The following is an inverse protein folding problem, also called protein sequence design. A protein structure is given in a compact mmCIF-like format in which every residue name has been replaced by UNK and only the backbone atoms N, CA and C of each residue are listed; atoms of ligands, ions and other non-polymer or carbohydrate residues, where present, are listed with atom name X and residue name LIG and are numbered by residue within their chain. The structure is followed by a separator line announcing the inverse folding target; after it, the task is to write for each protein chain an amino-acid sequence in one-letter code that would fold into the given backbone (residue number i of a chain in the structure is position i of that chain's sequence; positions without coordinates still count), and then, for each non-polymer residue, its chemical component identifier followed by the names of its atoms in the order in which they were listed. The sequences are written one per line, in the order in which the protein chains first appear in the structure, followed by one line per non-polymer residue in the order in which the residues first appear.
data_IF_945086285865
#
_entry.id   IF_945086285865
#
_cell.length_a   1.000
_cell.length_b   1.000
_cell.length_c   1.000
_cell.angle_alpha   90.00
_cell.angle_beta   90.00
_cell.angle_gamma   90.00
#
_symmetry.space_group_name_H-M   'P 1'
#
loop_
_entity.id
_entity.type
_entity.pdbx_description
1 polymer ?
#
# COMPACT_ATOMS: atom_id res chain seq x y z
N UNK A 1 -2.19 19.15 -7.32
CA UNK A 1 -0.61 19.59 -7.41
C UNK A 1 0.04 18.61 -6.51
N UNK A 2 0.63 18.24 -7.11
CA UNK A 2 1.73 16.60 -6.55
C UNK A 2 2.97 17.45 -5.44
N UNK A 3 2.47 16.91 -4.28
CA UNK A 3 3.60 17.78 -2.96
C UNK A 3 4.81 16.82 -3.22
N UNK A 4 5.71 17.54 -3.06
CA UNK A 4 7.32 17.02 -2.58
C UNK A 4 6.84 15.62 -1.65
N UNK A 5 7.51 15.08 -2.21
CA UNK A 5 7.70 13.61 -1.18
C UNK A 5 8.62 14.30 -0.20
N UNK A 6 8.34 14.05 1.41
CA UNK A 6 9.11 14.01 2.14
C UNK A 6 10.44 13.68 2.19
N UNK A 7 11.57 14.27 2.05
CA UNK A 7 12.98 13.83 1.97
C UNK A 7 13.05 12.03 2.35
N UNK A 8 12.76 11.64 3.35
CA UNK A 8 12.76 10.36 3.94
C UNK A 8 12.03 9.61 3.17
N UNK A 9 11.00 9.61 2.38
CA UNK A 9 9.93 8.98 1.61
C UNK A 9 11.01 8.86 0.13
N UNK A 10 11.30 9.97 -0.12
CA UNK A 10 12.64 9.60 -1.52
C UNK A 10 13.48 8.83 -1.48
N UNK A 11 14.13 9.16 0.36
CA UNK A 11 15.43 8.20 0.28
C UNK A 11 15.28 6.56 0.92
N UNK A 12 13.99 6.13 0.94
CA UNK A 12 13.58 5.14 1.23
C UNK A 12 12.88 4.50 0.06
N UNK A 13 12.21 5.01 -1.05
CA UNK A 13 11.75 4.60 -2.42
C UNK A 13 13.50 4.10 -3.17
N UNK A 14 14.25 5.83 -3.29
CA UNK A 14 15.45 5.39 -3.97
C UNK A 14 16.31 4.32 -3.57
N UNK A 15 16.71 3.96 -2.14
CA UNK A 15 17.59 2.80 -1.27
C UNK A 15 16.92 1.25 -1.47
N UNK A 16 15.27 1.61 -2.11
CA UNK A 16 14.70 0.26 -2.07
C UNK A 16 14.69 -0.64 -3.42
N UNK A 17 15.78 -1.56 -3.59
CA UNK A 17 16.51 -1.56 -5.09
C UNK A 17 15.40 -2.98 -5.62
N UNK A 18 14.81 -3.51 -4.77
CA UNK A 18 14.21 -4.68 -4.64
C UNK A 18 12.64 -4.20 -5.08
N UNK A 19 12.34 -3.26 -5.21
CA UNK A 19 11.24 -2.62 -5.37
C UNK A 19 10.40 -2.33 -3.49
N UNK A 20 9.24 -1.67 -4.36
CA UNK A 20 8.64 -1.42 -2.91
C UNK A 20 7.29 -1.67 -3.19
N UNK A 21 6.33 -1.54 -2.35
CA UNK A 21 4.79 -1.97 -2.54
C UNK A 21 4.26 -1.25 -1.33
N UNK A 22 3.36 -0.88 -1.81
CA UNK A 22 2.56 0.33 -1.23
C UNK A 22 0.96 -0.71 -0.41
N UNK A 23 0.52 -0.47 0.92
CA UNK A 23 -0.64 -0.66 1.40
C UNK A 23 -1.18 0.31 1.24
N UNK A 24 -2.67 0.65 1.36
CA UNK A 24 -3.85 1.20 2.17
C UNK A 24 -4.94 1.17 2.00
N UNK A 25 -5.87 0.96 2.74
CA UNK A 25 -7.27 0.17 2.84
C UNK A 25 -7.74 2.03 2.67
N UNK A 26 -7.39 3.28 2.21
CA UNK A 26 -8.16 3.93 2.40
C UNK A 26 -8.13 4.95 3.65
N UNK A 27 -9.09 5.82 3.58
CA UNK A 27 -9.26 6.52 4.95
C UNK A 27 -10.45 6.16 5.99
N UNK A 28 -11.51 5.18 5.91
CA UNK A 28 -12.35 4.74 5.99
C UNK A 28 -12.15 3.54 6.52
N UNK A 29 -11.46 2.36 6.22
CA UNK A 29 -10.88 1.31 6.67
C UNK A 29 -9.11 1.21 7.61
N UNK A 30 -9.34 1.79 8.91
CA UNK A 30 -8.15 2.02 9.80
C UNK A 30 -7.76 0.37 9.91
N UNK A 31 -5.91 0.04 9.11
CA UNK A 31 -5.26 -1.12 9.45
C UNK A 31 -4.89 -1.60 10.54
N UNK A 32 -5.08 -0.73 11.27
CA UNK A 32 -4.87 -0.92 12.65
C UNK A 32 -5.74 -1.72 13.43
N UNK A 33 -7.14 -1.15 13.29
CA UNK A 33 -8.26 -1.85 14.12
C UNK A 33 -9.14 -3.24 13.07
N UNK A 34 -7.91 -3.86 12.15
CA UNK A 34 -7.62 -5.15 11.92
C UNK A 34 -7.28 -6.14 12.99
N UNK A 35 -8.10 -7.47 12.81
CA UNK A 35 -8.06 -8.32 13.85
C UNK A 35 -6.59 -8.22 13.93
N UNK A 36 -6.35 -8.72 15.56
CA UNK A 36 -4.63 -9.09 15.26
C UNK A 36 -4.19 -9.91 14.63
N UNK A 37 -4.94 -11.66 14.61
CA UNK A 37 -4.04 -12.61 13.51
C UNK A 37 -4.22 -11.98 12.07
N UNK A 38 -4.84 -10.81 11.57
CA UNK A 38 -5.11 -10.83 10.36
C UNK A 38 -3.55 -9.75 9.59
N UNK A 39 -3.36 -8.71 10.99
CA UNK A 39 -2.11 -8.40 10.96
C UNK A 39 -0.65 -9.19 11.10
N UNK A 40 -0.94 -9.88 12.44
CA UNK A 40 0.02 -11.03 12.11
C UNK A 40 0.27 -11.62 10.36
N UNK A 41 -0.57 -12.08 10.16
CA UNK A 41 -0.48 -12.63 8.96
C UNK A 41 0.09 -11.68 7.56
N UNK A 42 -0.23 -10.44 7.31
CA UNK A 42 0.46 -9.28 6.90
C UNK A 42 2.12 -9.34 7.11
N UNK A 43 2.21 -9.51 8.50
CA UNK A 43 3.70 -9.36 9.22
C UNK A 43 4.29 -10.56 8.35
N UNK A 44 3.92 -11.97 8.23
CA UNK A 44 4.28 -12.80 8.45
C UNK A 44 4.80 -12.94 7.18
N UNK A 45 3.88 -12.29 6.10
CA UNK A 45 4.11 -12.79 4.74
C UNK A 45 5.30 -11.78 4.02
N UNK A 46 4.77 -10.36 4.85
CA UNK A 46 5.81 -9.23 4.15
C UNK A 46 7.50 -9.92 4.73
N UNK A 47 7.54 -10.22 5.73
CA UNK A 47 9.08 -10.45 6.38
C UNK A 47 9.87 -11.81 5.62
N UNK A 48 8.63 -11.99 4.27
CA UNK A 48 9.67 -13.39 3.66
C UNK A 48 9.59 -13.39 1.80
N UNK A 49 9.70 -12.01 2.01
CA UNK A 49 9.48 -10.78 0.51
C UNK A 49 10.84 -10.29 0.78
N UNK A 50 11.48 -9.53 -0.48
CA UNK A 50 12.63 -9.02 -0.43
C UNK A 50 11.93 -7.43 -0.45
N UNK A 51 11.28 -7.31 -1.12
CA UNK A 51 10.50 -5.88 -1.23
C UNK A 51 10.09 -4.96 -0.03
N UNK A 52 10.78 -3.69 0.05
CA UNK A 52 9.98 -3.01 0.84
C UNK A 52 8.81 -2.57 1.03
N UNK A 53 7.77 -3.08 2.05
CA UNK A 53 6.68 -2.68 2.23
C UNK A 53 6.42 -1.17 2.76
N UNK A 54 5.86 -0.28 2.11
CA UNK A 54 5.22 0.78 2.78
C UNK A 54 3.63 0.66 3.33
N UNK A 55 3.80 0.34 4.94
CA UNK A 55 2.25 0.34 4.61
C UNK A 55 1.26 1.55 5.27
N UNK A 56 0.45 1.66 5.16
CA UNK A 56 -0.74 2.75 6.03
C UNK A 56 -1.13 1.88 7.32
N UNK A 57 -0.74 2.33 8.29
CA UNK A 57 -1.00 1.88 9.64
C UNK A 57 -0.94 2.66 10.69
N UNK A 58 -2.16 3.20 11.71
CA UNK A 58 -2.52 4.19 12.60
C UNK A 58 -2.15 4.18 13.92
N UNK A 59 -1.24 3.44 14.22
CA UNK A 59 -0.56 2.90 15.43
C UNK A 59 0.70 2.77 15.52
N UNK A 60 1.49 2.08 16.22
CA UNK A 60 2.53 1.67 16.69
C UNK A 60 2.67 0.01 16.36
N UNK A 61 3.83 -0.54 15.99
CA UNK A 61 3.42 -2.77 15.81
C UNK A 61 5.22 -2.71 16.22
N UNK A 62 5.77 -2.47 16.82
CA UNK A 62 6.67 -2.73 17.69
C UNK A 62 7.23 -4.09 16.75
N UNK A 63 6.42 -5.19 16.69
CA UNK A 63 6.89 -6.35 15.94
C UNK A 63 7.18 -6.57 14.87
N UNK A 64 7.00 -5.40 13.92
CA UNK A 64 6.72 -4.93 12.43
C UNK A 64 8.42 -5.23 11.64
N UNK A 65 8.50 -6.39 10.82
CA UNK A 65 9.33 -6.89 10.15
C UNK A 65 10.54 -5.50 9.78
N UNK A 66 11.54 -5.44 9.37
CA UNK A 66 12.58 -5.15 9.34
C UNK A 66 12.57 -3.87 7.67
N UNK A 67 11.63 -4.30 7.23
CA UNK A 67 11.32 -4.31 5.75
C UNK A 67 10.01 -3.44 5.65
N UNK A 68 9.42 -3.80 6.62
CA UNK A 68 8.23 -3.04 6.91
C UNK A 68 8.13 -1.76 7.40
N UNK A 69 7.81 -0.46 7.01
CA UNK A 69 7.65 0.97 7.16
C UNK A 69 6.00 1.17 7.08
N UNK A 70 5.94 1.49 8.32
CA UNK A 70 4.48 2.08 8.83
C UNK A 70 4.52 3.58 8.97
N UNK A 71 3.72 3.76 8.53
CA UNK A 71 3.13 5.09 8.11
C UNK A 71 1.58 5.55 8.19
N UNK A 72 1.40 6.55 9.46
CA UNK A 72 -0.08 6.90 9.51
C UNK A 72 -1.08 7.61 7.93
N UNK A 73 0.16 8.16 7.47
CA UNK A 73 -0.51 8.69 6.24
C UNK A 73 0.38 8.72 5.07
N UNK A 74 0.06 8.28 4.05
CA UNK A 74 0.56 8.17 2.73
C UNK A 74 0.37 9.05 1.86
N UNK A 75 0.71 9.78 1.07
CA UNK A 75 1.32 10.77 -0.25
C UNK A 75 0.70 9.86 -0.81
N UNK A 76 -0.39 8.96 -1.44
CA UNK A 76 -0.28 7.50 -2.01
C UNK A 76 0.16 7.98 -3.95
N UNK A 77 -0.48 9.03 -4.48
CA UNK A 77 -0.06 9.47 -5.94
C UNK A 77 1.39 9.59 -6.08
N UNK A 78 1.78 10.41 -4.78
CA UNK A 78 3.53 10.75 -5.41
C UNK A 78 4.52 9.47 -5.22
N UNK A 79 3.87 8.49 -4.39
CA UNK A 79 3.98 7.64 -3.96
C UNK A 79 4.48 6.56 -5.15
N UNK A 80 3.45 5.65 -5.58
CA UNK A 80 3.17 5.02 -6.78
C UNK A 80 3.55 5.85 -7.85
N UNK A 81 3.45 6.92 -8.46
CA UNK A 81 4.39 7.52 -9.55
C UNK A 81 5.64 7.00 -9.89
N UNK A 82 6.51 6.63 -8.75
CA UNK A 82 7.85 6.57 -8.48
C UNK A 82 8.31 4.66 -9.00
N UNK A 83 9.74 5.02 -9.56
CA UNK A 83 10.16 4.02 -10.75
C UNK A 83 10.17 2.73 -10.01
N UNK A 84 10.59 2.47 -8.64
CA UNK A 84 11.00 1.47 -7.58
C UNK A 84 9.90 1.44 -7.17
N UNK A 85 8.46 1.60 -7.08
CA UNK A 85 7.02 1.27 -6.78
C UNK A 85 6.73 0.17 -7.83
N UNK A 86 6.35 -1.37 -7.16
CA UNK A 86 6.75 -2.19 -7.99
C UNK A 86 4.75 -2.79 -8.09
N UNK A 87 4.08 -2.92 -7.26
CA UNK A 87 2.74 -2.94 -6.88
C UNK A 87 1.53 -2.31 -5.68
N UNK A 88 0.65 -2.01 -5.96
CA UNK A 88 -0.24 -1.71 -4.54
C UNK A 88 -0.94 -2.83 -4.04
N UNK A 89 -1.10 -2.54 -2.78
CA UNK A 89 -1.76 -3.61 -1.99
C UNK A 89 -3.36 -2.45 -1.48
N UNK A 90 -4.47 -2.67 -1.80
CA UNK A 90 -5.54 -1.56 -1.72
C UNK A 90 -6.83 -2.06 -1.25
N UNK A 91 -7.79 -1.53 -0.75
CA UNK A 91 -9.40 -1.80 -0.46
C UNK A 91 -10.23 -1.77 -2.32
N UNK A 92 -9.52 -1.17 -3.00
CA UNK A 92 -10.17 -0.55 -4.39
C UNK A 92 -11.47 0.34 -4.79
N UNK A 93 -10.90 1.16 -3.66
CA UNK A 93 -11.87 2.42 -4.26
C UNK A 93 -11.58 3.59 -5.10
N UNK A 94 -12.11 4.10 -5.51
CA UNK A 94 -12.13 4.32 -7.16
C UNK A 94 -11.23 5.60 -7.23
N UNK A 95 -10.70 6.10 -6.36
CA UNK A 95 -9.88 7.28 -6.90
C UNK A 95 -8.49 6.48 -6.23
N UNK A 96 -8.43 5.94 -5.69
CA UNK A 96 -6.41 5.10 -5.39
C UNK A 96 -6.62 4.06 -6.34
N UNK A 97 -7.77 3.02 -7.25
CA UNK A 97 -7.59 2.48 -8.44
C UNK A 97 -7.61 3.34 -9.52
N UNK A 98 -8.56 4.37 -9.67
CA UNK A 98 -8.08 5.05 -10.66
C UNK A 98 -6.49 5.61 -11.42
N UNK A 99 -6.17 6.24 -9.75
CA UNK A 99 -4.74 6.48 -9.48
C UNK A 99 -3.34 5.33 -10.35
N UNK A 100 -4.02 4.28 -9.57
CA UNK A 100 -2.82 2.89 -9.64
C UNK A 100 -2.74 2.63 -11.41
N UNK A 101 -3.76 2.15 -11.82
CA UNK A 101 -4.68 2.05 -13.59
C UNK A 101 -3.37 3.28 -14.44
N UNK A 102 -4.05 4.94 -13.67
CA UNK A 102 -3.36 5.61 -15.05
C UNK A 102 -1.95 5.65 -14.96
N UNK A 103 -0.95 5.17 -13.52
CA UNK A 103 0.31 5.02 -13.11
C UNK A 103 1.07 3.51 -14.04
N UNK A 104 -0.01 2.79 -14.18
CA UNK A 104 -0.07 1.45 -14.75
C UNK A 104 1.04 0.33 -14.05
N UNK A 105 0.84 0.33 -12.73
CA UNK A 105 0.96 -0.31 -11.56
C UNK A 105 0.01 -1.23 -11.08
N UNK A 106 0.49 -2.68 -10.79
CA UNK A 106 -0.46 -3.34 -10.30
C UNK A 106 -1.03 -3.70 -9.20
N UNK A 107 -2.33 -4.28 -8.79
CA UNK A 107 -2.98 -3.76 -7.60
C UNK A 107 -3.56 -5.49 -7.07
N UNK A 108 -3.12 -5.47 -6.18
CA UNK A 108 -3.84 -6.73 -4.91
C UNK A 108 -4.89 -5.99 -4.30
N UNK A 109 -6.16 -6.37 -4.81
CA UNK A 109 -7.27 -5.51 -4.43
C UNK A 109 -8.02 -6.73 -3.09
N UNK A 110 -8.48 -6.18 -2.01
CA UNK A 110 -8.96 -6.63 -1.10
C UNK A 110 -10.15 -5.56 -0.55
N UNK A 111 -11.26 -6.07 -1.26
CA UNK A 111 -12.56 -4.87 -0.86
C UNK A 111 -12.89 -5.30 0.29
N UNK A 112 -13.94 -4.51 1.08
CA UNK A 112 -14.51 -4.26 2.26
C UNK A 112 -15.87 -3.62 1.82
N UNK A 113 -16.37 -2.87 1.15
CA UNK A 113 -17.91 -2.33 1.44
C UNK A 113 -18.45 -1.75 -0.22
N UNK A 114 -18.94 -1.28 -0.25
CA UNK A 114 -19.77 -0.90 -1.54
C UNK A 114 -19.32 -1.25 -2.80
N UNK A 115 -19.12 0.07 -3.68
CA UNK A 115 -18.59 0.02 -4.56
C UNK A 115 -17.10 -1.32 -5.14
N UNK A 116 -16.45 -1.03 -3.99
CA UNK A 116 -14.79 -1.56 -3.90
C UNK A 116 -15.29 -3.36 -4.68
N UNK A 117 -15.88 -3.98 -4.23
CA UNK A 117 -16.40 -5.27 -4.51
C UNK A 117 -16.16 -5.34 -6.54
N UNK A 118 -17.33 -4.32 -6.71
CA UNK A 118 -17.35 -4.00 -8.49
C UNK A 118 -16.17 -3.62 -9.01
N UNK A 119 -15.08 -2.76 -8.46
CA UNK A 119 -14.05 -1.89 -9.10
C UNK A 119 -12.89 -3.15 -8.83
N UNK A 120 -12.78 -3.75 -8.12
CA UNK A 120 -11.81 -5.48 -8.35
C UNK A 120 -12.63 -5.98 -9.63
N UNK A 121 -13.32 -6.71 -9.74
CA UNK A 121 -13.77 -7.30 -10.32
C UNK A 121 -13.72 -7.01 -11.75
N UNK A 122 -13.68 -5.52 -12.35
CA UNK A 122 -13.68 -5.26 -13.58
C UNK A 122 -12.33 -5.05 -13.61
N UNK A 123 -11.34 -4.86 -12.91
CA UNK A 123 -10.05 -4.81 -13.03
C UNK A 123 -9.27 -6.20 -13.28
N UNK A 124 -9.64 -7.05 -12.81
CA UNK A 124 -9.36 -8.31 -12.63
C UNK A 124 -9.49 -9.25 -14.14
N UNK A 125 -10.92 -8.57 -14.75
CA UNK A 125 -11.30 -9.15 -15.91
C UNK A 125 -10.58 -8.71 -17.43
N UNK A 126 -9.63 -7.62 -17.42
CA UNK A 126 -8.51 -7.32 -18.10
C UNK A 126 -7.68 -8.16 -18.55
#
# INVERSE_FOLDING_TARGET
ESQPLMKDMQQILDSSKKGVIIMSFGSLVRTSALQKPIIKMFMNVFSKISQTVIMKYEESLPEAPTNVILREWLPQRDLIEHENVVAVIGHGGLGSLTETVYVGKPMIGIPFFADQYVNIANIVRR
#
